data_IF_917054023062
#
_entry.id   IF_917054023062
#
_cell.length_a   1.000
_cell.length_b   1.000
_cell.length_c   1.000
_cell.angle_alpha   90.00
_cell.angle_beta   90.00
_cell.angle_gamma   90.00
#
_symmetry.space_group_name_H-M   'P 1'
#
loop_
_entity.id
_entity.type
_entity.pdbx_description
1 polymer ?
#
# COMPACT_ATOMS: atom_id res chain seq x y z
N UNK A 1 20.13 -12.56 1.50
CA UNK A 1 20.19 -13.64 1.46
C UNK A 1 19.89 -14.53 -0.10
N UNK A 2 19.02 -13.66 -0.71
CA UNK A 2 18.57 -13.87 -2.13
C UNK A 2 17.44 -15.64 -1.90
N UNK A 3 17.10 -15.37 -1.09
CA UNK A 3 16.25 -16.42 -0.99
C UNK A 3 14.75 -15.58 -1.02
N UNK A 4 14.09 -16.35 -1.87
CA UNK A 4 12.28 -15.66 -2.54
C UNK A 4 11.68 -16.19 -0.84
N UNK A 5 11.08 -15.15 -0.67
CA UNK A 5 9.59 -15.40 0.50
C UNK A 5 8.41 -14.64 -0.08
N UNK A 6 8.09 -14.19 -1.18
CA UNK A 6 6.86 -14.01 -2.01
C UNK A 6 6.43 -14.61 -3.43
N UNK A 7 5.67 -14.41 -3.83
CA UNK A 7 5.21 -14.71 -5.09
C UNK A 7 5.96 -14.74 -6.31
N UNK A 8 6.50 -15.74 -7.21
CA UNK A 8 7.51 -15.89 -8.11
C UNK A 8 6.75 -15.16 -9.60
N UNK A 9 7.23 -13.87 -10.12
CA UNK A 9 6.38 -13.40 -11.17
C UNK A 9 6.94 -13.71 -12.58
N UNK A 10 7.22 -13.73 -13.46
CA UNK A 10 7.66 -13.31 -14.75
C UNK A 10 8.08 -11.90 -14.80
N UNK A 11 9.28 -11.41 -14.93
CA UNK A 11 10.24 -10.37 -14.92
C UNK A 11 9.06 -9.48 -16.15
N UNK A 12 8.76 -8.17 -15.99
CA UNK A 12 8.40 -7.36 -16.50
C UNK A 12 9.22 -7.01 -18.11
N UNK A 13 9.34 -7.09 -18.99
CA UNK A 13 10.51 -6.98 -19.75
C UNK A 13 10.06 -6.00 -20.84
N UNK A 14 9.14 -5.34 -21.07
CA UNK A 14 8.57 -4.42 -21.80
C UNK A 14 9.31 -2.91 -21.48
N UNK A 15 9.43 -2.24 -22.58
CA UNK A 15 9.78 -1.05 -22.44
C UNK A 15 9.22 -0.05 -21.77
N UNK A 16 8.22 0.30 -21.97
CA UNK A 16 7.22 0.59 -21.25
C UNK A 16 5.73 -0.10 -20.29
N UNK A 17 5.45 0.26 -19.22
CA UNK A 17 4.67 -0.66 -18.20
C UNK A 17 3.42 -0.43 -19.01
N UNK A 18 2.36 -1.99 -19.04
CA UNK A 18 1.13 -1.59 -19.30
C UNK A 18 0.54 -2.42 -18.26
N UNK A 19 -0.52 -1.47 -17.69
CA UNK A 19 -1.55 -1.48 -16.55
C UNK A 19 -2.20 -2.85 -16.43
N UNK A 20 -2.89 -2.81 -17.59
CA UNK A 20 -3.46 -4.76 -17.12
C UNK A 20 -2.42 -6.01 -16.72
N UNK A 21 -1.42 -5.70 -17.02
CA UNK A 21 0.01 -6.81 -16.74
C UNK A 21 0.00 -6.28 -15.74
N UNK A 22 0.19 -5.05 -15.19
CA UNK A 22 1.08 -4.73 -13.39
C UNK A 22 -0.26 -5.23 -12.66
N UNK A 23 -1.40 -4.45 -12.90
CA UNK A 23 -2.65 -4.50 -12.12
C UNK A 23 -2.43 -6.37 -11.58
N UNK A 24 -2.49 -7.70 -12.49
CA UNK A 24 -2.60 -8.79 -12.17
C UNK A 24 -1.63 -9.09 -11.21
N UNK A 25 -0.51 -8.56 -11.78
CA UNK A 25 0.64 -8.67 -10.48
C UNK A 25 0.44 -8.49 -8.91
N UNK A 26 0.22 -6.87 -9.40
CA UNK A 26 -0.08 -6.04 -8.19
C UNK A 26 -1.22 -6.92 -7.21
N UNK A 27 -2.68 -7.50 -7.95
CA UNK A 27 -3.26 -8.12 -7.23
C UNK A 27 -3.08 -9.55 -6.50
N UNK A 28 -2.06 -10.20 -6.78
CA UNK A 28 -1.33 -11.16 -6.68
C UNK A 28 -0.43 -10.92 -5.32
N UNK A 29 -0.03 -9.88 -5.02
CA UNK A 29 1.06 -9.48 -4.42
C UNK A 29 -0.04 -8.92 -3.12
N UNK A 30 -1.04 -8.29 -3.21
CA UNK A 30 -1.30 -8.07 -2.30
C UNK A 30 -2.39 -8.83 -1.78
N UNK A 31 -2.59 -9.76 -2.07
CA UNK A 31 -3.35 -11.53 -1.94
C UNK A 31 -2.24 -11.67 -0.93
N UNK A 32 -0.92 -12.29 -1.64
CA UNK A 32 -0.27 -12.39 -0.19
C UNK A 32 0.83 -11.97 0.61
N UNK A 33 0.32 -10.37 0.95
CA UNK A 33 0.71 -9.25 1.77
C UNK A 33 -0.36 -9.51 2.90
N UNK A 34 -1.59 -9.85 2.33
CA UNK A 34 -2.78 -9.93 3.25
C UNK A 34 -2.51 -11.19 4.27
N UNK A 35 -2.52 -12.35 3.38
CA UNK A 35 -1.77 -13.10 4.60
C UNK A 35 -0.74 -12.98 5.33
N UNK A 36 0.08 -12.40 4.73
CA UNK A 36 1.71 -11.75 5.56
C UNK A 36 0.93 -11.27 6.96
N UNK A 37 0.47 -10.20 6.45
CA UNK A 37 -0.50 -9.30 7.39
C UNK A 37 -0.91 -9.73 8.26
N UNK A 38 -1.79 -10.32 7.69
CA UNK A 38 -2.96 -11.09 9.25
C UNK A 38 -2.27 -12.06 10.23
N UNK A 39 -1.59 -12.67 9.30
CA UNK A 39 -0.91 -13.64 10.21
C UNK A 39 0.38 -13.35 11.09
N UNK A 40 0.87 -12.26 10.76
CA UNK A 40 2.09 -11.49 11.23
C UNK A 40 1.20 -10.81 12.84
N UNK A 41 0.04 -10.34 12.35
CA UNK A 41 -0.79 -9.53 13.65
C UNK A 41 -1.12 -10.24 14.49
N UNK A 42 -1.45 -11.39 13.65
CA UNK A 42 -2.14 -12.28 14.78
C UNK A 42 -1.44 -13.36 15.38
N UNK A 43 0.05 -13.22 15.53
CA UNK A 43 0.80 -13.70 16.33
C UNK A 43 0.89 -12.94 17.03
N UNK A 44 1.19 -11.34 16.94
CA UNK A 44 1.90 -10.25 17.57
C UNK A 44 0.01 -10.28 18.76
N UNK A 45 -1.39 -10.10 18.74
CA UNK A 45 -2.03 -10.42 19.50
C UNK A 45 -2.10 -11.42 20.53
N UNK A 46 -1.83 -12.84 19.75
CA UNK A 46 -1.31 -13.91 20.50
C UNK A 46 -0.52 -13.54 21.86
N UNK A 47 0.48 -13.09 21.35
CA UNK A 47 1.91 -12.72 22.35
C UNK A 47 1.22 -11.87 23.63
N UNK A 48 0.26 -10.53 23.58
CA UNK A 48 0.03 -9.89 23.65
C UNK A 48 -0.91 -10.68 25.03
N UNK A 49 -2.32 -11.64 24.75
CA UNK A 49 -2.69 -12.59 25.63
C UNK A 49 -1.83 -13.06 26.34
N UNK A 50 -1.17 -13.52 25.27
CA UNK A 50 -0.10 -14.83 26.15
C UNK A 50 0.51 -14.09 27.56
N UNK A 51 1.12 -12.73 27.31
CA UNK A 51 2.58 -12.55 28.28
C UNK A 51 1.62 -11.11 28.68
N UNK A 52 0.63 -10.77 28.63
CA UNK A 52 0.71 -9.43 29.22
C UNK A 52 -0.67 -9.65 29.43
N UNK A 53 -1.80 -10.67 29.82
CA UNK A 53 -3.04 -10.87 30.19
C UNK A 53 -3.91 -9.49 29.33
N UNK A 54 -3.85 -9.42 27.62
CA UNK A 54 -4.57 -8.37 27.73
C UNK A 54 -6.44 -8.85 27.61
N UNK A 55 -6.60 -10.10 27.41
CA UNK A 55 -7.81 -10.85 27.26
C UNK A 55 -8.18 -10.63 28.71
N UNK A 56 -7.56 -10.75 30.01
CA UNK A 56 -7.64 -10.56 31.05
C UNK A 56 -8.08 -9.36 31.27
N UNK A 57 -7.35 -8.42 31.18
CA UNK A 57 -7.97 -6.96 31.00
C UNK A 57 -9.04 -6.23 30.53
N UNK A 58 -9.58 -6.34 29.86
CA UNK A 58 -10.29 -6.59 28.62
C UNK A 58 -11.94 -6.68 29.09
N UNK A 59 -11.75 -7.92 29.55
CA UNK A 59 -12.90 -8.46 30.73
C UNK A 59 -13.11 -7.92 32.33
N UNK A 60 -12.30 -7.06 32.16
CA UNK A 60 -12.33 -6.19 33.82
C UNK A 60 -13.14 -5.09 33.27
N UNK A 61 -12.91 -4.63 32.02
CA UNK A 61 -13.07 -3.39 31.58
C UNK A 61 -14.36 -3.14 31.14
N UNK A 62 -14.90 -4.51 30.27
CA UNK A 62 -16.19 -4.72 29.57
C UNK A 62 -16.75 -5.95 29.49
N UNK A 63 -17.98 -5.80 29.46
CA UNK A 63 -18.72 -6.97 29.96
C UNK A 63 -19.26 -7.28 28.40
N UNK A 64 -19.37 -6.52 27.54
CA UNK A 64 -19.12 -6.93 25.77
C UNK A 64 -17.71 -6.83 25.35
N UNK A 65 -16.52 -7.36 25.06
CA UNK A 65 -15.56 -7.02 24.84
C UNK A 65 -16.00 -7.63 23.26
N UNK A 66 -15.94 -6.35 22.40
CA UNK A 66 -15.70 -6.11 20.88
C UNK A 66 -14.13 -5.93 20.69
N UNK A 67 -13.58 -7.33 20.08
CA UNK A 67 -12.49 -6.97 19.70
C UNK A 67 -12.41 -6.47 18.42
N UNK A 68 -11.47 -5.39 18.00
CA UNK A 68 -11.56 -4.62 16.34
C UNK A 68 -9.68 -5.26 15.80
N UNK A 69 -9.81 -5.76 14.40
CA UNK A 69 -8.48 -6.04 13.97
C UNK A 69 -7.71 -4.83 12.95
N UNK A 70 -7.05 -3.69 14.12
CA UNK A 70 -6.59 -2.94 13.08
C UNK A 70 -5.63 -2.84 12.35
N UNK A 71 -5.87 -2.71 10.58
CA UNK A 71 -4.73 -2.71 9.97
C UNK A 71 -4.71 -1.21 9.17
N UNK A 72 -3.26 -1.16 8.53
CA UNK A 72 -3.05 0.30 8.34
C UNK A 72 -2.29 0.12 7.16
N UNK A 73 -2.71 1.53 6.04
CA UNK A 73 -1.72 1.58 5.13
C UNK A 73 -0.92 2.73 4.55
N UNK A 74 0.52 2.38 4.44
CA UNK A 74 1.29 3.61 4.40
C UNK A 74 1.58 3.76 2.58
N UNK A 75 1.98 5.11 2.21
CA UNK A 75 2.65 5.51 0.92
C UNK A 75 1.22 5.17 0.15
N UNK A 76 -0.39 5.55 0.51
CA UNK A 76 -1.16 5.21 -0.34
C UNK A 76 -1.25 5.87 -1.16
N UNK A 77 -0.74 6.97 -1.50
CA UNK A 77 -1.08 8.17 -2.59
C UNK A 77 -0.08 8.06 -3.56
N UNK A 78 0.78 7.47 -3.52
CA UNK A 78 1.87 7.18 -4.40
C UNK A 78 1.49 5.38 -4.98
N UNK A 79 0.77 4.97 -4.21
CA UNK A 79 0.19 3.38 -5.16
C UNK A 79 -1.00 4.44 -5.98
N UNK A 80 -1.35 5.21 -5.60
CA UNK A 80 -2.55 5.73 -6.71
C UNK A 80 -1.96 6.38 -7.70
N UNK A 81 -1.34 7.25 -7.68
CA UNK A 81 -0.37 8.39 -8.33
C UNK A 81 0.56 7.57 -9.43
N UNK A 82 0.97 6.48 -9.10
CA UNK A 82 2.01 5.53 -9.61
C UNK A 82 0.71 4.59 -10.79
N UNK A 83 -0.36 3.56 -10.40
CA UNK A 83 -1.10 3.31 -10.91
C UNK A 83 -1.50 4.07 -12.14
N UNK A 84 -2.47 5.62 -11.65
CA UNK A 84 -2.34 6.49 -12.42
C UNK A 84 -1.62 7.16 -13.70
N UNK A 85 -0.70 6.90 -12.98
CA UNK A 85 0.78 7.14 -14.39
C UNK A 85 0.83 6.30 -15.41
N UNK A 86 0.72 4.99 -15.28
CA UNK A 86 0.58 3.83 -15.88
C UNK A 86 -0.82 3.63 -16.60
N UNK A 87 -1.55 4.25 -16.01
CA UNK A 87 -2.74 4.22 -16.87
C UNK A 87 -3.48 4.71 -17.79
N UNK A 88 -2.79 6.52 -17.44
CA UNK A 88 -3.10 7.58 -18.42
C UNK A 88 -1.92 8.04 -19.20
N UNK A 89 -0.96 7.94 -18.78
CA UNK A 89 0.74 8.29 -19.26
C UNK A 89 1.34 7.14 -19.86
N UNK A 90 2.54 7.27 -20.19
CA UNK A 90 3.11 6.62 -20.57
C UNK A 90 4.73 6.58 -19.97
N UNK A 91 4.51 5.51 -19.25
CA UNK A 91 5.74 4.93 -18.12
C UNK A 91 6.96 4.54 -18.82
N UNK A 92 7.84 4.69 -18.57
CA UNK A 92 9.03 4.32 -19.75
C UNK A 92 9.96 3.27 -18.36
N UNK A 93 10.38 2.11 -18.48
CA UNK A 93 11.26 1.62 -17.34
C UNK A 93 12.95 1.93 -17.73
N UNK A 94 13.26 2.72 -16.79
CA UNK A 94 14.94 2.56 -16.94
C UNK A 94 15.87 1.35 -16.34
N UNK A 95 16.34 0.82 -16.56
CA UNK A 95 16.92 -0.22 -15.92
C UNK A 95 18.63 -0.40 -16.11
N UNK A 96 18.94 -0.93 -15.00
CA UNK A 96 20.41 -1.21 -14.39
C UNK A 96 20.73 -2.06 -15.60
N UNK A 97 21.72 -2.18 -16.48
CA UNK A 97 22.47 -3.13 -17.37
C UNK A 97 23.17 -4.03 -16.96
N UNK A 98 24.05 -3.88 -15.63
CA UNK A 98 24.38 -5.37 -15.51
C UNK A 98 23.60 -6.13 -14.35
N UNK A 99 22.04 -5.39 -13.29
CA UNK A 99 21.79 -6.64 -12.38
C UNK A 99 19.83 -6.41 -13.27
N UNK A 100 19.79 -5.80 -14.34
CA UNK A 100 19.04 -6.13 -15.04
C UNK A 100 17.61 -5.42 -14.74
N UNK A 101 17.49 -5.12 -13.26
CA UNK A 101 16.47 -4.81 -12.46
C UNK A 101 15.86 -3.17 -13.27
N UNK A 102 14.91 -2.81 -12.58
CA UNK A 102 14.56 -1.37 -12.84
C UNK A 102 14.64 -0.35 -11.83
N UNK A 103 15.08 0.51 -12.27
CA UNK A 103 16.16 2.02 -11.68
C UNK A 103 15.36 2.96 -11.34
N UNK A 104 15.07 3.91 -12.04
CA UNK A 104 14.39 4.79 -12.54
C UNK A 104 13.10 4.53 -13.66
N UNK A 105 12.02 5.30 -13.52
CA UNK A 105 10.75 5.60 -13.93
C UNK A 105 11.39 6.99 -15.05
N UNK A 106 10.93 6.79 -16.79
CA UNK A 106 10.27 8.41 -17.27
C UNK A 106 8.92 8.02 -17.74
N UNK A 107 8.11 9.52 -17.54
CA UNK A 107 6.98 9.59 -17.30
C UNK A 107 6.94 10.81 -18.79
N UNK A 108 6.08 10.31 -19.54
CA UNK A 108 5.73 10.79 -21.14
C UNK A 108 4.44 10.89 -20.68
N UNK A 109 4.50 12.30 -20.86
CA UNK A 109 2.42 12.99 -20.62
C UNK A 109 1.75 13.49 -19.19
N UNK A 110 0.67 13.76 -19.31
CA UNK A 110 0.01 13.96 -18.18
C UNK A 110 -0.67 12.73 -17.53
N UNK A 111 -0.87 13.07 -16.33
CA UNK A 111 -2.06 12.30 -15.64
C UNK A 111 -2.46 12.44 -14.55
N UNK A 112 -3.63 12.42 -14.01
CA UNK A 112 -4.56 12.37 -12.92
C UNK A 112 -3.84 12.65 -11.82
N UNK A 113 -3.58 13.11 -10.61
CA UNK A 113 -3.08 12.91 -9.59
C UNK A 113 -4.18 12.81 -8.37
N UNK A 114 -3.85 11.76 -7.30
CA UNK A 114 -4.86 11.70 -5.98
C UNK A 114 -4.52 13.24 -5.39
N UNK A 115 -5.97 13.85 -4.80
CA UNK A 115 -5.55 15.05 -3.85
C UNK A 115 -6.03 16.19 -4.62
N UNK A 116 -7.19 15.74 -5.88
CA UNK A 116 -7.28 17.18 -6.91
C UNK A 116 -8.71 17.16 -7.30
N UNK A 117 -9.72 16.57 -6.51
CA UNK A 117 -11.23 15.82 -7.10
C UNK A 117 -11.08 15.41 -8.01
N UNK A 118 -10.53 14.53 -8.95
CA UNK A 118 -10.56 13.54 -10.22
C UNK A 118 -10.95 12.47 -9.78
N UNK A 119 -11.88 12.05 -10.59
CA UNK A 119 -12.67 10.81 -10.48
C UNK A 119 -11.92 9.68 -10.99
N UNK A 120 -10.90 9.90 -11.87
CA UNK A 120 -10.13 9.07 -12.69
C UNK A 120 -9.10 8.57 -11.50
N UNK A 121 -8.55 9.51 -10.52
CA UNK A 121 -7.56 9.14 -9.83
C UNK A 121 -7.83 8.61 -8.43
N UNK A 122 -9.58 9.00 -7.63
CA UNK A 122 -10.21 8.83 -6.87
C UNK A 122 -10.62 7.11 -6.80
N UNK A 123 -11.41 6.94 -8.20
CA UNK A 123 -11.21 5.29 -8.35
C UNK A 123 -10.97 4.56 -7.77
N UNK A 124 -8.96 5.01 -8.42
CA UNK A 124 -8.21 4.37 -8.48
C UNK A 124 -7.98 4.26 -6.67
N UNK A 125 -7.84 5.11 -5.87
CA UNK A 125 -7.86 5.03 -4.63
C UNK A 125 -8.93 4.43 -3.99
N UNK A 126 -10.20 4.40 -4.04
CA UNK A 126 -11.19 3.72 -3.86
C UNK A 126 -10.94 1.78 -3.68
N UNK A 127 -11.06 1.75 -5.46
CA UNK A 127 -10.81 0.22 -5.86
C UNK A 127 -9.43 -0.25 -4.52
N UNK A 128 -8.25 0.42 -4.67
CA UNK A 128 -7.19 -0.52 -3.90
C UNK A 128 -7.44 -0.20 -2.94
N UNK A 129 -8.39 0.85 -1.97
CA UNK A 129 -8.55 0.66 -0.46
C UNK A 129 -9.75 -0.16 0.01
N UNK A 130 -10.69 -1.02 -0.92
CA UNK A 130 -11.65 -1.66 -1.10
C UNK A 130 -10.90 -3.05 -0.97
N UNK A 131 -10.02 -3.43 -2.36
CA UNK A 131 -9.55 -4.05 -2.45
C UNK A 131 -8.75 -5.51 -1.38
N UNK A 132 -7.89 -3.99 -1.26
CA UNK A 132 -6.82 -4.64 0.04
C UNK A 132 -7.71 -4.58 1.24
N UNK A 133 -8.53 -4.31 1.66
CA UNK A 133 -9.58 -4.84 3.06
C UNK A 133 -10.65 -5.83 2.60
N UNK A 134 -10.93 -5.84 1.43
CA UNK A 134 -11.77 -7.33 1.20
C UNK A 134 -10.81 -8.67 1.12
N UNK A 135 -9.28 -8.22 0.90
CA UNK A 135 -8.35 -9.25 0.50
C UNK A 135 -8.37 -9.75 2.43
N UNK A 136 -7.87 -8.91 3.45
CA UNK A 136 -7.77 -8.80 4.68
C UNK A 136 -8.87 -9.18 5.37
N UNK A 137 -10.54 -9.57 5.03
CA UNK A 137 -12.13 -9.81 5.56
C UNK A 137 -11.71 -11.38 5.41
N UNK A 138 -11.05 -11.74 3.82
CA UNK A 138 -11.80 -12.92 3.83
C UNK A 138 -10.39 -13.98 4.70
N UNK A 139 -9.70 -13.52 5.42
CA UNK A 139 -8.43 -14.37 6.41
C UNK A 139 -9.06 -14.28 7.94
N UNK A 140 -8.56 -14.98 8.30
CA UNK A 140 -8.77 -15.77 10.21
C UNK A 140 -8.11 -15.29 10.74
N UNK A 141 -8.74 -14.04 11.58
CA UNK A 141 -8.14 -12.78 12.66
C UNK A 141 -8.57 -13.56 13.81
N UNK A 142 -7.22 -13.22 14.89
CA UNK A 142 -6.93 -14.11 16.13
C UNK A 142 -8.25 -13.61 17.09
N UNK A 143 -8.84 -14.51 17.61
CA UNK A 143 -10.33 -14.51 17.98
C UNK A 143 -11.75 -13.79 17.96
N UNK A 144 -11.26 -14.20 16.05
CA UNK A 144 -12.25 -13.51 15.55
C UNK A 144 -12.55 -11.83 15.73
N UNK A 145 -11.56 -10.97 15.86
CA UNK A 145 -11.51 -9.78 15.90
C UNK A 145 -12.07 -9.31 14.34
N UNK A 146 -12.87 -8.07 14.58
CA UNK A 146 -13.45 -7.66 13.81
C UNK A 146 -12.31 -6.62 12.64
N UNK A 147 -11.94 -6.95 11.04
CA UNK A 147 -10.94 -6.60 10.66
C UNK A 147 -11.38 -4.73 10.10
N UNK A 148 -10.57 -3.83 10.40
CA UNK A 148 -10.90 -2.81 10.19
C UNK A 148 -9.47 -2.21 9.40
N UNK A 149 -9.81 -1.26 8.57
CA UNK A 149 -8.66 -0.02 7.94
C UNK A 149 -8.35 0.91 7.69
N UNK A 150 -7.22 1.34 8.01
CA UNK A 150 -6.90 3.30 8.18
C UNK A 150 -6.06 3.44 7.42
N UNK A 151 -5.90 3.95 6.45
CA UNK A 151 -4.94 5.06 6.12
C UNK A 151 -4.25 6.16 6.69
N UNK A 152 -2.79 5.43 7.00
CA UNK A 152 -2.20 5.83 8.54
C UNK A 152 -1.50 7.48 8.19
N UNK A 153 -1.41 8.07 9.25
CA UNK A 153 -0.65 9.12 9.54
C UNK A 153 0.58 8.45 10.62
N UNK A 154 1.73 8.21 10.08
CA UNK A 154 3.34 7.86 10.51
C UNK A 154 4.01 8.48 10.42
N UNK A 155 5.18 9.01 11.64
CA UNK A 155 6.43 9.48 10.97
C UNK A 155 7.73 8.41 10.68
N UNK A 156 6.89 6.94 10.86
CA UNK A 156 7.59 5.91 9.92
C UNK A 156 7.57 6.35 8.33
N UNK A 157 6.74 6.99 7.81
CA UNK A 157 6.81 7.48 6.25
C UNK A 157 7.59 7.24 5.81
N UNK A 158 8.39 8.17 6.46
CA UNK A 158 10.41 8.55 6.73
C UNK A 158 11.11 7.62 6.28
N UNK A 159 10.93 6.43 6.95
CA UNK A 159 11.70 5.34 7.40
C UNK A 159 11.20 4.35 6.13
N UNK A 160 10.29 4.31 5.94
CA UNK A 160 9.49 3.95 4.77
C UNK A 160 9.83 4.18 3.47
N UNK A 161 9.69 5.44 3.39
CA UNK A 161 10.58 6.10 2.00
C UNK A 161 12.05 5.82 1.73
N UNK A 162 12.96 5.65 2.80
CA UNK A 162 14.27 5.87 2.55
C UNK A 162 14.81 4.13 2.11
N UNK A 163 13.55 3.21 2.07
CA UNK A 163 13.50 1.43 2.11
C UNK A 163 13.00 1.34 0.41
N UNK A 164 12.08 2.17 0.10
CA UNK A 164 11.45 2.34 -1.28
C UNK A 164 12.15 2.54 -2.29
N UNK A 165 12.43 1.94 -3.11
CA UNK A 165 12.87 1.96 -5.04
C UNK A 165 11.96 3.33 -5.50
N UNK A 166 12.54 3.80 -6.22
CA UNK A 166 11.83 5.03 -7.20
C UNK A 166 10.43 4.24 -7.48
N UNK A 167 9.24 5.19 -7.78
CA UNK A 167 8.68 4.43 -8.44
C UNK A 167 7.47 4.83 -9.31
N UNK A 168 6.89 4.27 -10.11
CA UNK A 168 6.01 5.40 -11.48
C UNK A 168 5.39 6.28 -11.42
N UNK A 169 5.37 7.17 -10.31
CA UNK A 169 4.44 8.54 -9.83
C UNK A 169 5.78 9.37 -10.39
N UNK A 170 6.85 9.04 -10.42
CA UNK A 170 8.41 9.94 -10.12
C UNK A 170 8.77 10.40 -9.25
N UNK A 171 8.21 9.64 -7.84
CA UNK A 171 8.97 9.51 -6.81
C UNK A 171 10.28 9.05 -6.68
N UNK A 172 11.21 9.19 -5.80
CA UNK A 172 12.61 8.99 -6.05
C UNK A 172 12.84 8.05 -5.01
N UNK A 173 13.64 7.27 -5.29
CA UNK A 173 14.26 6.28 -4.22
C UNK A 173 14.87 7.27 -2.84
N UNK A 174 14.67 6.52 -1.57
CA UNK A 174 15.01 6.83 -0.42
C UNK A 174 14.24 8.32 -0.18
N UNK A 175 13.38 8.90 -1.03
CA UNK A 175 12.47 10.28 -0.25
C UNK A 175 11.29 9.54 0.48
N UNK A 176 11.07 10.45 1.38
CA UNK A 176 10.15 10.14 2.28
C UNK A 176 8.62 9.62 1.74
N UNK A 177 7.44 8.91 2.26
CA UNK A 177 6.36 8.47 1.60
C UNK A 177 5.22 9.42 2.05
N UNK A 178 4.15 9.75 1.58
CA UNK A 178 3.50 11.22 2.27
C UNK A 178 2.65 10.23 3.19
N UNK A 179 2.56 10.97 4.26
CA UNK A 179 2.01 10.40 5.38
C UNK A 179 0.23 10.69 5.15
N UNK A 180 -0.38 9.69 5.86
CA UNK A 180 -2.06 9.19 5.58
C UNK A 180 -2.18 9.33 4.57
N UNK A 181 -3.69 10.00 4.02
CA UNK A 181 -4.50 10.05 2.95
C UNK A 181 -3.79 10.98 2.66
N UNK A 182 -2.84 11.65 2.74
CA UNK A 182 -2.38 13.34 2.02
C UNK A 182 -2.00 12.84 0.69
N UNK A 183 -2.05 14.17 -0.28
CA UNK A 183 -1.61 13.61 -1.57
C UNK A 183 -0.08 13.58 -1.53
N UNK A 184 0.36 12.53 -2.90
CA UNK A 184 1.73 13.05 -3.02
C UNK A 184 2.57 14.39 -2.70
N UNK A 185 3.52 14.22 -2.63
CA UNK A 185 4.33 15.61 -2.46
C UNK A 185 4.30 16.24 -3.92
N UNK A 186 3.90 17.79 -3.85
CA UNK A 186 3.76 18.63 -4.98
C UNK A 186 2.34 17.87 -6.11
N UNK A 187 1.87 17.18 -5.71
CA UNK A 187 0.29 16.70 -6.30
C UNK A 187 -0.68 17.33 -6.57
N UNK A 188 -1.21 17.71 -5.11
CA UNK A 188 -2.16 18.69 -4.72
C UNK A 188 -1.98 20.05 -5.71
N UNK A 189 -2.94 20.28 -6.16
CA UNK A 189 -2.76 21.89 -6.88
C UNK A 189 -4.23 22.70 -6.96
N UNK A 190 -5.42 21.97 -6.56
CA UNK A 190 -6.34 22.55 -6.67
C UNK A 190 -7.45 23.01 -5.09
N UNK A 191 -6.37 22.81 -4.26
CA UNK A 191 -5.82 23.53 -2.83
C UNK A 191 -6.92 22.70 -2.03
N UNK A 192 -7.15 22.65 -0.73
CA UNK A 192 -7.78 21.93 0.64
C UNK A 192 -8.93 21.07 0.40
N UNK A 193 -10.07 21.81 -0.42
CA UNK A 193 -11.47 21.10 -0.64
C UNK A 193 -11.24 20.30 -1.36
N UNK A 194 -10.47 20.56 -2.26
CA UNK A 194 -10.37 19.04 -3.22
C UNK A 194 -9.10 18.32 -2.83
N UNK A 195 -8.74 18.35 -2.07
CA UNK A 195 -7.83 17.09 -1.61
C UNK A 195 -8.82 16.61 -0.20
N UNK A 196 -9.72 17.50 0.49
CA UNK A 196 -10.31 16.08 1.48
C UNK A 196 -12.12 15.73 1.05
#
# INVERSE_FOLDING_TARGET
DGKQVGPAFKPITSEYLDYDEVIEKFDVMMDWLADLYVNTLNLIQYMHDKYYYEAAEMALIDTDVKRTFATGIAGFSHVVDSLSAIKYAKVKTVRDEEKGIVVDYQIEGDFPKYGNDDDKADDIAVWLLRTFLEKIKKRHTYRNSEPTTSILTITSNVVYGKYTGTMPDGRKAGTPLSPGANPSYGAEQNGLLASL
#
